data_IF_934815780965
#
_entry.id   IF_934815780965
#
_cell.length_a   1.000
_cell.length_b   1.000
_cell.length_c   1.000
_cell.angle_alpha   90.00
_cell.angle_beta   90.00
_cell.angle_gamma   90.00
#
_symmetry.space_group_name_H-M   'P 1'
#
loop_
_entity.id
_entity.type
_entity.pdbx_description
1 polymer ?
#
# COMPACT_ATOMS: atom_id res chain seq x y z
N UNK A 1 0.67 -7.06 -35.94
CA UNK A 1 -1.07 -8.11 -35.63
C UNK A 1 -1.65 -7.18 -34.45
N UNK A 2 -2.04 -5.95 -34.75
CA UNK A 2 -2.84 -5.47 -33.45
C UNK A 2 -4.17 -6.39 -32.98
N UNK A 3 -3.44 -6.75 -31.93
CA UNK A 3 -4.62 -7.66 -30.98
C UNK A 3 -5.57 -7.09 -30.46
N UNK A 4 -6.64 -7.39 -31.40
CA UNK A 4 -8.07 -6.56 -31.32
C UNK A 4 -8.40 -7.66 -29.62
N UNK A 5 -8.16 -6.72 -28.45
CA UNK A 5 -9.10 -6.42 -27.05
C UNK A 5 -9.58 -5.05 -27.09
N UNK A 6 -10.30 -4.90 -28.49
CA UNK A 6 -11.41 -3.70 -28.07
C UNK A 6 -12.66 -5.03 -27.92
N UNK A 7 -13.81 -5.04 -27.73
CA UNK A 7 -15.27 -5.50 -27.62
C UNK A 7 -15.25 -7.25 -27.36
N UNK A 8 -14.44 -7.34 -26.35
CA UNK A 8 -15.05 -8.47 -25.44
C UNK A 8 -16.15 -7.94 -24.36
N UNK A 9 -17.34 -7.74 -25.04
CA UNK A 9 -18.76 -7.43 -23.99
C UNK A 9 -17.81 -6.78 -22.12
N UNK A 10 -18.34 -5.37 -22.38
CA UNK A 10 -18.31 -4.64 -21.35
C UNK A 10 -19.33 -5.08 -20.69
N UNK A 11 -19.17 -5.83 -19.52
CA UNK A 11 -20.83 -6.23 -18.55
C UNK A 11 -20.76 -4.65 -17.93
N UNK A 12 -21.57 -4.44 -18.01
CA UNK A 12 -22.65 -3.41 -17.18
C UNK A 12 -21.71 -3.02 -15.81
N UNK A 13 -20.70 -2.40 -15.03
CA UNK A 13 -20.32 -3.27 -13.96
C UNK A 13 -21.12 -2.40 -12.56
N UNK A 14 -21.46 -2.16 -11.95
CA UNK A 14 -22.09 -1.24 -10.79
C UNK A 14 -21.52 -1.81 -9.26
N UNK A 15 -20.72 -0.73 -9.01
CA UNK A 15 -20.23 -1.08 -8.06
C UNK A 15 -20.28 -0.10 -6.56
N UNK A 16 -20.65 -1.22 -5.72
CA UNK A 16 -21.61 -0.85 -4.50
C UNK A 16 -21.17 -0.70 -3.62
N UNK A 17 -20.71 0.53 -2.82
CA UNK A 17 -19.52 0.78 -1.59
C UNK A 17 -20.43 0.08 -0.10
N UNK A 18 -19.96 -0.69 0.43
CA UNK A 18 -20.45 -1.56 1.67
C UNK A 18 -20.27 -0.06 3.10
N UNK A 19 -20.70 0.26 3.67
CA UNK A 19 -20.77 1.14 4.68
C UNK A 19 -20.71 0.89 5.76
N UNK A 20 -19.96 1.43 6.83
CA UNK A 20 -19.32 0.82 8.33
C UNK A 20 -20.26 1.17 8.53
N UNK A 21 -21.15 0.35 10.11
CA UNK A 21 -22.56 0.65 10.69
C UNK A 21 -21.59 1.38 12.34
N UNK A 22 -20.52 1.19 12.63
CA UNK A 22 -19.67 1.84 13.48
C UNK A 22 -19.63 3.43 13.08
N UNK A 23 -19.82 3.90 14.17
CA UNK A 23 -20.10 5.65 14.58
C UNK A 23 -18.83 5.48 14.39
N UNK A 24 -18.16 6.72 13.70
CA UNK A 24 -16.88 7.55 13.44
C UNK A 24 -17.03 8.53 14.54
N UNK A 25 -17.00 8.65 15.49
CA UNK A 25 -17.07 9.65 17.15
C UNK A 25 -15.27 9.80 17.43
N UNK A 26 -14.74 10.48 17.60
CA UNK A 26 -13.64 10.38 18.63
C UNK A 26 -13.97 10.93 20.12
N UNK A 27 -13.30 9.94 21.07
CA UNK A 27 -13.75 10.62 22.66
C UNK A 27 -12.75 11.79 22.47
N UNK A 28 -13.68 12.68 23.56
CA UNK A 28 -12.67 14.07 23.63
C UNK A 28 -11.53 13.53 24.11
N UNK A 29 -11.27 12.66 25.27
CA UNK A 29 -9.83 12.20 25.68
C UNK A 29 -8.74 11.57 24.42
N UNK A 30 -9.51 11.11 23.43
CA UNK A 30 -8.77 10.86 22.28
C UNK A 30 -8.59 12.14 21.63
N UNK A 31 -8.82 12.81 21.27
CA UNK A 31 -8.90 14.30 20.72
C UNK A 31 -7.86 14.71 21.33
N UNK A 32 -7.79 15.42 22.72
CA UNK A 32 -7.07 15.60 23.78
C UNK A 32 -5.42 15.33 23.08
N UNK A 33 -5.13 13.77 22.56
CA UNK A 33 -3.50 13.02 22.37
C UNK A 33 -3.46 13.61 21.10
N UNK A 34 -4.10 14.70 19.94
CA UNK A 34 -4.09 14.47 18.47
C UNK A 34 -3.58 16.23 18.56
N UNK A 35 -2.64 16.09 17.15
CA UNK A 35 -1.85 17.46 16.99
C UNK A 35 -2.71 18.01 17.05
N UNK A 36 -2.46 19.58 16.53
CA UNK A 36 -3.49 20.76 15.90
C UNK A 36 -3.90 20.47 14.33
N UNK A 37 -2.58 20.24 13.43
CA UNK A 37 -3.27 20.14 12.20
C UNK A 37 -2.86 18.75 12.23
N UNK A 38 -4.15 17.96 10.94
CA UNK A 38 -4.11 16.96 10.88
C UNK A 38 -4.56 16.72 9.69
N UNK A 39 -3.91 15.45 8.79
CA UNK A 39 -4.30 14.77 7.75
C UNK A 39 -4.76 13.84 7.29
N UNK A 40 -6.17 13.72 7.16
CA UNK A 40 -7.50 12.70 7.37
C UNK A 40 -7.26 11.43 6.49
N UNK A 41 -7.19 10.33 6.95
CA UNK A 41 -6.94 8.85 5.80
C UNK A 41 -7.94 8.05 6.12
N UNK A 42 -9.04 7.55 5.61
CA UNK A 42 -9.58 5.99 6.05
C UNK A 42 -9.97 4.83 4.78
N UNK A 43 -10.42 3.97 4.69
CA UNK A 43 -11.11 3.10 4.52
C UNK A 43 -12.58 3.35 3.72
N UNK A 44 -12.79 3.00 2.31
CA UNK A 44 -13.96 3.40 1.39
C UNK A 44 -15.50 3.54 2.36
N UNK A 45 -15.05 2.21 3.78
CA UNK A 45 -16.26 2.20 4.61
C UNK A 45 -16.69 3.11 5.30
N UNK A 46 -15.64 3.91 5.32
CA UNK A 46 -15.61 5.17 6.63
C UNK A 46 -15.84 6.60 5.54
N UNK A 47 -16.31 6.52 4.37
CA UNK A 47 -15.90 8.13 3.65
C UNK A 47 -17.07 9.09 3.94
N UNK A 48 -18.22 8.17 4.34
CA UNK A 48 -18.93 8.82 4.29
C UNK A 48 -19.51 9.87 6.15
N UNK A 49 -18.74 9.09 6.63
CA UNK A 49 -18.41 9.86 8.10
C UNK A 49 -17.47 10.73 8.51
N UNK A 50 -16.46 10.70 7.56
CA UNK A 50 -15.39 11.52 7.51
C UNK A 50 -15.53 13.40 7.58
N UNK A 51 -16.80 13.39 6.88
CA UNK A 51 -17.37 15.16 7.06
C UNK A 51 -17.58 15.35 8.40
N UNK A 52 -17.85 14.37 9.03
CA UNK A 52 -18.80 14.44 10.55
C UNK A 52 -17.32 14.66 11.39
N UNK A 53 -16.57 13.76 11.39
CA UNK A 53 -15.25 13.64 11.91
C UNK A 53 -14.56 14.79 12.11
N UNK A 54 -14.17 15.70 10.43
CA UNK A 54 -13.89 16.88 10.69
C UNK A 54 -14.37 18.04 11.21
N UNK A 55 -16.10 18.18 11.20
CA UNK A 55 -16.50 19.20 12.17
C UNK A 55 -16.18 18.68 13.75
N UNK A 56 -16.14 17.49 14.08
CA UNK A 56 -15.94 17.17 15.28
C UNK A 56 -14.68 17.95 16.02
N UNK A 57 -12.95 17.65 15.16
CA UNK A 57 -11.87 18.00 15.31
C UNK A 57 -12.07 19.51 15.42
N UNK A 58 -12.60 20.11 14.54
CA UNK A 58 -12.68 21.39 14.14
C UNK A 58 -13.30 22.74 15.43
N UNK A 59 -14.39 21.46 16.10
CA UNK A 59 -15.16 22.42 16.99
C UNK A 59 -13.66 22.22 18.38
N UNK A 60 -13.11 21.17 18.40
CA UNK A 60 -11.67 21.23 19.97
C UNK A 60 -10.46 21.60 19.06
N UNK A 61 -10.92 22.59 18.09
CA UNK A 61 -9.67 23.78 17.20
C UNK A 61 -8.35 23.03 16.82
N UNK A 62 -8.80 21.61 16.08
CA UNK A 62 -8.26 21.27 15.64
C UNK A 62 -8.35 21.83 13.97
N UNK A 63 -7.15 21.64 12.76
CA UNK A 63 -7.09 22.35 11.55
C UNK A 63 -7.12 20.53 10.34
N UNK A 64 -7.44 20.31 9.60
CA UNK A 64 -8.26 19.06 8.95
C UNK A 64 -7.70 19.29 7.45
N UNK A 65 -7.42 18.43 6.90
CA UNK A 65 -6.89 18.10 5.31
C UNK A 65 -7.24 16.81 4.93
N UNK A 66 -7.74 16.68 3.89
CA UNK A 66 -7.64 15.30 3.12
C UNK A 66 -6.66 14.41 2.62
N UNK A 67 -6.32 13.68 2.84
CA UNK A 67 -5.01 12.75 1.90
C UNK A 67 -5.47 12.70 0.24
N UNK A 68 -4.52 13.24 -0.21
CA UNK A 68 -4.89 12.54 -1.41
C UNK A 68 -4.47 11.52 -1.97
N UNK A 69 -4.90 10.27 -2.97
CA UNK A 69 -4.36 9.10 -3.54
C UNK A 69 -4.72 8.93 -4.78
N UNK A 70 -3.37 9.06 -5.66
CA UNK A 70 -4.10 8.79 -7.62
C UNK A 70 -5.22 7.84 -7.49
N UNK A 71 -5.44 6.82 -6.99
CA UNK A 71 -6.06 5.76 -7.08
C UNK A 71 -7.15 5.32 -5.84
N UNK A 72 -7.46 6.25 -5.46
CA UNK A 72 -8.89 5.99 -4.53
C UNK A 72 -9.56 7.03 -5.43
N UNK A 73 -11.08 6.84 -5.24
CA UNK A 73 -12.28 7.91 -5.58
C UNK A 73 -12.49 9.20 -4.72
N UNK A 74 -12.17 8.88 -3.63
CA UNK A 74 -12.48 10.14 -2.57
C UNK A 74 -11.32 10.74 -1.85
N UNK A 75 -11.16 11.92 -1.65
CA UNK A 75 -10.18 12.58 -0.91
C UNK A 75 -10.54 11.70 0.45
N UNK A 76 -9.21 11.68 0.92
CA UNK A 76 -9.14 10.91 2.37
C UNK A 76 -9.42 9.23 2.18
N UNK A 77 -9.49 8.95 1.16
CA UNK A 77 -9.71 7.38 0.78
C UNK A 77 -8.39 6.94 0.57
N UNK A 78 -7.84 5.83 1.32
CA UNK A 78 -6.62 5.10 1.06
C UNK A 78 -7.09 3.72 0.60
N UNK A 79 -6.10 3.41 -0.31
CA UNK A 79 -6.19 1.54 -0.61
C UNK A 79 -4.68 1.82 0.11
N UNK A 80 -4.70 0.11 -0.07
CA UNK A 80 -3.35 -0.39 0.41
C UNK A 80 -2.43 -0.59 0.03
N UNK A 81 -2.46 -0.41 -1.50
CA UNK A 81 -1.72 -0.41 -3.02
C UNK A 81 -0.36 1.00 -2.97
N UNK A 82 0.62 0.51 -2.71
CA UNK A 82 1.54 1.75 -2.60
C UNK A 82 1.72 3.03 -2.45
N UNK A 83 2.51 3.24 -1.31
CA UNK A 83 2.33 4.85 -0.81
C UNK A 83 2.73 5.84 -2.18
N UNK A 84 3.93 5.38 -2.81
CA UNK A 84 3.96 5.99 -3.90
C UNK A 84 3.14 6.94 -4.23
N UNK A 85 1.73 6.42 -4.42
CA UNK A 85 0.38 6.95 -4.97
C UNK A 85 -0.40 7.65 -4.07
N UNK A 86 0.42 8.10 -2.79
CA UNK A 86 -0.13 9.28 -1.80
C UNK A 86 0.82 10.32 -2.20
N UNK A 87 -0.02 11.52 -1.80
CA UNK A 87 0.33 12.65 -1.34
C UNK A 87 0.87 13.14 -0.21
N UNK A 88 1.93 12.98 0.27
CA UNK A 88 2.25 13.48 1.45
C UNK A 88 3.01 14.91 1.98
N UNK A 89 3.03 15.79 0.92
CA UNK A 89 3.75 17.25 0.87
C UNK A 89 2.38 18.33 0.84
N UNK A 90 2.04 17.92 2.48
CA UNK A 90 1.41 18.96 3.08
C UNK A 90 1.81 19.71 4.08
N UNK A 91 2.83 21.38 3.55
CA UNK A 91 3.75 21.73 4.22
C UNK A 91 2.98 22.28 5.98
N UNK A 92 1.77 21.90 5.85
CA UNK A 92 0.92 22.15 7.39
C UNK A 92 0.37 21.50 8.04
N UNK A 93 0.81 19.97 7.78
CA UNK A 93 0.04 18.69 8.33
C UNK A 93 0.86 18.28 9.34
N UNK A 94 0.66 18.19 11.07
CA UNK A 94 1.76 18.02 12.48
C UNK A 94 1.66 16.14 11.82
N UNK A 95 0.72 15.47 11.93
CA UNK A 95 0.47 14.01 11.65
C UNK A 95 -0.96 13.66 11.05
N UNK A 96 -0.84 12.33 10.75
CA UNK A 96 -2.04 11.89 10.17
C UNK A 96 -2.87 11.41 10.78
N UNK A 97 -3.88 10.91 10.72
CA UNK A 97 -4.93 10.53 11.48
C UNK A 97 -5.98 9.61 10.48
N UNK A 98 -6.16 8.16 11.10
CA UNK A 98 -6.19 7.24 9.62
C UNK A 98 -7.56 6.54 10.74
N UNK A 99 -8.55 6.37 9.64
CA UNK A 99 -9.90 5.73 10.64
C UNK A 99 -9.85 4.39 10.14
N UNK A 100 -9.66 3.09 10.53
CA UNK A 100 -10.31 2.09 10.30
C UNK A 100 -9.25 0.63 11.41
N UNK A 101 -9.55 -0.19 11.46
CA UNK A 101 -9.31 -1.05 12.32
C UNK A 101 -8.18 -2.14 11.95
N UNK A 102 -7.92 -1.96 11.06
CA UNK A 102 -6.49 -2.41 10.29
C UNK A 102 -5.10 -1.72 9.77
N UNK A 103 -3.68 -2.26 9.86
CA UNK A 103 -2.89 -1.66 10.27
C UNK A 103 -2.37 -1.70 9.17
N UNK A 104 -2.69 -2.50 7.78
CA UNK A 104 -2.13 -2.13 6.73
C UNK A 104 -1.85 -1.10 6.00
N UNK A 105 -2.99 -0.06 6.21
CA UNK A 105 -2.90 1.29 5.18
C UNK A 105 -2.03 2.25 6.30
N UNK A 106 -2.40 1.94 7.60
CA UNK A 106 -1.39 3.17 8.05
C UNK A 106 -0.04 2.98 8.52
N UNK A 107 0.52 1.81 7.88
CA UNK A 107 2.09 1.40 7.86
C UNK A 107 2.28 1.71 6.52
N UNK A 108 1.55 1.73 5.54
CA UNK A 108 1.77 2.73 4.32
C UNK A 108 2.27 3.80 4.62
N UNK A 109 1.53 4.54 5.21
CA UNK A 109 1.41 5.97 5.29
C UNK A 109 2.50 6.68 6.18
N UNK A 110 3.16 5.41 7.11
CA UNK A 110 4.47 5.33 7.85
C UNK A 110 5.75 5.53 6.44
N UNK A 111 5.92 4.32 5.96
CA UNK A 111 6.96 4.35 4.75
C UNK A 111 7.04 5.37 3.89
N UNK A 112 6.03 6.48 3.78
CA UNK A 112 5.65 7.58 3.07
C UNK A 112 5.55 8.82 3.37
N UNK A 113 6.13 9.10 4.68
CA UNK A 113 6.08 10.31 5.74
C UNK A 113 6.86 9.81 6.68
N UNK A 114 7.73 10.91 7.61
CA UNK A 114 8.47 10.86 8.76
C UNK A 114 7.19 11.46 10.06
N UNK A 115 5.98 11.34 9.51
CA UNK A 115 4.53 12.09 10.68
C UNK A 115 4.64 10.64 11.02
N UNK A 116 3.93 11.41 12.59
CA UNK A 116 3.11 10.37 13.35
C UNK A 116 1.91 10.39 13.04
N UNK A 117 1.57 8.62 12.73
CA UNK A 117 0.25 8.14 12.28
C UNK A 117 -0.63 7.59 13.63
N UNK A 118 -1.66 8.39 13.86
CA UNK A 118 -2.94 8.31 14.79
C UNK A 118 -3.77 7.17 13.86
N UNK A 119 -4.08 6.23 14.65
CA UNK A 119 -5.39 5.23 14.05
C UNK A 119 -6.17 4.83 14.74
N UNK A 120 -7.43 5.66 14.55
CA UNK A 120 -8.59 5.42 15.11
C UNK A 120 -9.43 4.10 14.98
N UNK A 121 -10.03 3.31 15.62
CA UNK A 121 -10.27 2.14 15.67
C UNK A 121 -12.27 2.46 15.72
N UNK A 122 -13.14 2.63 14.97
CA UNK A 122 -14.26 3.28 14.97
C UNK A 122 -15.32 2.11 15.98
N UNK A 123 -15.26 1.15 15.93
CA UNK A 123 -15.39 -0.67 16.35
C UNK A 123 -15.20 -0.62 17.76
N UNK A 124 -13.78 -0.54 18.22
CA UNK A 124 -13.24 -0.60 19.46
C UNK A 124 -12.82 0.77 20.10
N UNK A 125 -13.19 1.98 20.06
CA UNK A 125 -12.90 3.94 20.11
C UNK A 125 -11.97 3.79 20.48
N UNK A 126 -10.41 3.04 20.33
CA UNK A 126 -9.08 2.90 20.10
C UNK A 126 -8.39 4.09 19.24
N UNK A 127 -7.31 4.81 20.31
CA UNK A 127 -6.88 5.68 19.60
C UNK A 127 -5.72 4.87 19.95
N UNK A 128 -4.53 4.50 18.91
CA UNK A 128 -3.50 3.80 18.58
C UNK A 128 -2.39 5.38 18.28
N UNK A 129 -1.18 5.25 18.63
CA UNK A 129 -0.34 6.35 18.12
C UNK A 129 0.96 4.63 17.00
N UNK A 130 1.13 5.37 15.75
CA UNK A 130 2.40 4.62 15.32
C UNK A 130 3.33 5.29 15.23
N UNK A 131 4.58 5.06 15.68
CA UNK A 131 5.57 6.40 15.71
C UNK A 131 7.20 5.52 14.95
N UNK A 132 8.31 6.53 15.21
CA UNK A 132 9.30 6.05 14.54
C UNK A 132 9.58 4.74 14.40
N UNK A 133 9.81 3.71 15.93
CA UNK A 133 10.07 2.66 15.82
C UNK A 133 9.42 1.88 15.06
N UNK A 134 7.90 1.78 14.85
CA UNK A 134 7.62 1.32 14.24
C UNK A 134 7.75 1.10 12.66
N UNK A 135 7.80 2.79 12.01
CA UNK A 135 8.51 3.21 10.59
C UNK A 135 9.84 1.99 10.30
N UNK A 136 10.73 2.21 11.70
CA UNK A 136 11.88 1.51 11.09
C UNK A 136 11.80 -0.04 11.37
N UNK A 137 10.82 -0.73 12.09
CA UNK A 137 10.67 -2.21 12.00
C UNK A 137 10.24 -2.20 10.53
N UNK A 138 9.36 -1.72 9.70
CA UNK A 138 9.01 -1.89 8.35
C UNK A 138 10.11 -1.32 7.44
N UNK A 139 10.60 -0.51 7.46
CA UNK A 139 11.74 -0.57 6.64
C UNK A 139 13.11 -1.39 7.04
N UNK A 140 13.81 -2.00 8.00
CA UNK A 140 13.71 -2.93 8.35
C UNK A 140 13.73 -4.76 7.42
N UNK A 141 12.58 -4.36 7.57
CA UNK A 141 11.74 -5.51 6.67
C UNK A 141 12.44 -5.75 5.14
N UNK A 142 12.10 -4.31 4.72
CA UNK A 142 12.73 -4.08 3.55
C UNK A 142 13.84 -3.93 2.81
N UNK A 143 14.61 -3.71 3.67
CA UNK A 143 16.13 -3.51 3.44
C UNK A 143 16.81 -5.01 3.32
N UNK A 144 16.64 -5.94 4.63
CA UNK A 144 16.36 -7.15 4.20
C UNK A 144 15.69 -7.86 3.16
N UNK A 145 14.70 -7.38 2.66
CA UNK A 145 14.53 -7.89 1.19
C UNK A 145 15.10 -7.61 0.43
N UNK A 146 15.50 -6.64 0.29
CA UNK A 146 16.16 -5.68 -0.31
C UNK A 146 18.05 -6.85 -0.45
N UNK A 147 18.66 -6.47 0.22
CA UNK A 147 19.64 -7.59 0.73
C UNK A 147 19.65 -8.66 0.10
N UNK A 148 18.47 -9.49 -0.02
CA UNK A 148 18.41 -10.90 -0.26
C UNK A 148 18.17 -10.70 -2.04
N UNK A 149 17.61 -9.78 -2.62
CA UNK A 149 17.52 -9.20 -4.22
C UNK A 149 18.80 -9.10 -4.53
N UNK A 150 19.68 -8.07 -3.82
CA UNK A 150 21.38 -7.73 -4.04
C UNK A 150 21.99 -9.24 -4.47
N UNK A 151 21.95 -9.79 -3.71
CA UNK A 151 22.70 -11.18 -3.54
C UNK A 151 22.28 -12.26 -4.62
N UNK A 152 20.82 -12.31 -5.11
CA UNK A 152 20.44 -13.16 -6.16
C UNK A 152 20.76 -13.34 -7.06
N UNK A 153 21.39 -14.48 -8.10
CA UNK A 153 21.98 -14.40 -9.36
C UNK A 153 20.58 -15.06 -9.76
N UNK A 154 19.87 -15.52 -9.02
CA UNK A 154 18.23 -16.22 -10.02
C UNK A 154 17.43 -15.65 -9.36
N UNK A 155 16.56 -14.53 -10.18
CA UNK A 155 15.00 -13.86 -9.52
C UNK A 155 14.15 -14.09 -10.25
N UNK A 156 13.26 -14.71 -9.20
CA UNK A 156 11.65 -14.89 -9.82
C UNK A 156 10.67 -13.54 -9.70
N UNK A 157 10.35 -13.30 -10.96
CA UNK A 157 9.34 -11.97 -11.48
C UNK A 157 7.88 -12.53 -11.42
N UNK A 158 7.13 -12.70 -10.39
CA UNK A 158 5.68 -12.78 -10.23
C UNK A 158 4.69 -11.66 -10.69
N UNK A 159 4.23 -12.46 -11.72
CA UNK A 159 3.38 -11.56 -12.75
C UNK A 159 1.75 -11.65 -12.52
N UNK A 160 0.54 -11.14 -12.48
CA UNK A 160 -0.70 -11.67 -12.07
C UNK A 160 -1.39 -10.65 -12.85
N UNK A 161 -2.26 -11.40 -13.56
CA UNK A 161 -3.68 -11.45 -14.85
C UNK A 161 -4.50 -10.64 -14.30
N UNK A 162 -4.60 -10.58 -13.24
CA UNK A 162 -6.02 -9.70 -12.52
C UNK A 162 -6.02 -7.89 -12.95
N UNK A 163 -6.99 -7.79 -13.88
CA UNK A 163 -6.97 -6.47 -14.08
C UNK A 163 -6.72 -4.89 -13.25
N UNK A 164 -6.80 -4.96 -12.09
CA UNK A 164 -6.54 -4.14 -11.45
C UNK A 164 -4.82 -4.09 -10.58
N UNK A 165 -4.35 -5.19 -11.02
CA UNK A 165 -2.98 -5.71 -10.59
C UNK A 165 -2.34 -5.44 -11.91
N UNK A 166 -2.77 -6.33 -12.96
CA UNK A 166 -2.58 -5.71 -14.65
C UNK A 166 -2.31 -4.45 -14.85
N UNK A 167 -2.39 -3.25 -14.07
CA UNK A 167 -2.24 -1.78 -14.11
C UNK A 167 -1.12 -1.44 -14.42
N UNK A 168 -0.27 -2.59 -13.94
CA UNK A 168 1.36 -2.51 -14.06
C UNK A 168 1.72 -3.36 -15.92
N UNK A 169 0.74 -2.77 -16.54
CA UNK A 169 1.37 -2.73 -18.57
C UNK A 169 2.02 -1.81 -18.10
N UNK A 170 1.83 -0.68 -17.83
CA UNK A 170 2.92 0.50 -17.56
C UNK A 170 4.56 -0.06 -16.94
N UNK A 171 4.60 -1.19 -16.11
CA UNK A 171 4.99 -1.93 -15.63
C UNK A 171 5.93 -2.62 -16.53
N UNK A 172 4.74 -3.69 -17.66
CA UNK A 172 5.86 -4.66 -18.29
C UNK A 172 6.93 -4.12 -18.50
N UNK A 173 7.15 -2.80 -19.40
CA UNK A 173 8.48 -2.51 -19.43
C UNK A 173 8.89 -2.09 -18.53
N UNK A 174 8.77 -1.87 -17.07
CA UNK A 174 9.53 -1.73 -16.59
C UNK A 174 10.31 -3.33 -15.85
N UNK A 175 9.31 -4.14 -15.47
CA UNK A 175 9.59 -5.55 -15.40
C UNK A 175 10.91 -6.42 -16.26
N UNK A 176 10.19 -5.86 -17.49
CA UNK A 176 11.52 -6.27 -18.63
C UNK A 176 12.76 -5.47 -18.69
N UNK A 177 12.86 -4.15 -18.29
CA UNK A 177 14.32 -2.82 -18.35
C UNK A 177 15.08 -3.73 -16.87
N UNK A 178 14.46 -4.42 -16.12
CA UNK A 178 15.08 -5.35 -14.79
C UNK A 178 16.91 -6.12 -15.61
N UNK A 179 16.30 -7.03 -16.83
CA UNK A 179 17.58 -7.37 -17.23
C UNK A 179 18.57 -6.60 -17.68
N UNK A 180 18.07 -5.69 -18.38
CA UNK A 180 19.23 -4.06 -18.85
C UNK A 180 19.49 -3.59 -17.56
N UNK A 181 18.87 -3.49 -16.16
CA UNK A 181 19.49 -2.83 -15.48
C UNK A 181 20.15 -3.59 -14.46
N UNK A 182 20.29 -4.82 -14.35
CA UNK A 182 20.94 -6.34 -13.37
C UNK A 182 21.12 -6.63 -14.74
N UNK A 183 22.16 -7.18 -15.40
CA UNK A 183 22.59 -8.03 -16.35
C UNK A 183 23.86 -9.12 -15.99
N UNK A 184 24.20 -9.17 -14.44
CA UNK A 184 24.35 -10.05 -14.08
C UNK A 184 23.69 -11.33 -13.64
N UNK A 185 21.80 -10.54 -13.35
CA UNK A 185 20.92 -11.73 -12.86
C UNK A 185 20.20 -12.07 -13.81
N UNK A 186 20.26 -13.21 -13.66
CA UNK A 186 18.88 -14.47 -14.45
C UNK A 186 17.56 -13.68 -14.15
N UNK A 187 16.32 -13.81 -14.49
CA UNK A 187 15.23 -13.11 -14.19
C UNK A 187 13.95 -14.69 -14.81
N UNK A 188 13.35 -14.80 -14.24
CA UNK A 188 12.55 -16.12 -14.51
C UNK A 188 11.24 -15.22 -14.52
N UNK A 189 10.00 -14.99 -15.11
CA UNK A 189 8.93 -14.36 -15.30
C UNK A 189 7.93 -15.51 -14.70
N UNK A 190 6.96 -15.69 -13.81
CA UNK A 190 6.13 -16.32 -13.52
C UNK A 190 4.68 -15.58 -13.59
N UNK A 191 3.49 -15.89 -14.65
CA UNK A 191 2.47 -15.58 -15.02
C UNK A 191 1.41 -16.39 -13.98
N UNK A 192 0.78 -15.88 -13.40
CA UNK A 192 -0.37 -16.35 -13.13
C UNK A 192 -2.00 -15.72 -12.80
N UNK A 193 -2.98 -16.15 -12.64
CA UNK A 193 -3.95 -15.13 -11.64
C UNK A 193 -3.79 -14.92 -10.51
N UNK A 194 -3.98 -16.44 -9.89
CA UNK A 194 -4.06 -16.11 -8.04
C UNK A 194 -2.53 -16.86 -8.33
N UNK A 195 -1.28 -16.11 -7.23
CA UNK A 195 -0.41 -16.68 -6.44
C UNK A 195 -0.88 -17.92 -5.57
N UNK A 196 -0.22 -18.85 -5.84
CA UNK A 196 -0.45 -20.09 -4.54
C UNK A 196 1.07 -20.03 -3.89
N UNK A 197 1.55 -19.65 -2.99
CA UNK A 197 2.65 -19.92 -2.36
C UNK A 197 3.56 -21.50 -2.07
N UNK A 198 3.07 -22.19 -1.86
CA UNK A 198 2.97 -23.39 -2.54
C UNK A 198 3.41 -24.02 -3.89
N UNK A 199 3.08 -23.61 -4.85
CA UNK A 199 3.62 -23.55 -6.04
C UNK A 199 5.07 -23.15 -6.35
N UNK A 200 5.75 -22.09 -5.79
CA UNK A 200 6.52 -21.39 -5.61
C UNK A 200 8.14 -22.21 -4.75
N UNK A 201 7.24 -23.51 -4.27
CA UNK A 201 8.58 -24.40 -4.15
C UNK A 201 8.49 -25.19 -5.02
N UNK A 202 8.12 -25.05 -6.38
CA UNK A 202 8.67 -25.92 -7.05
C UNK A 202 9.88 -25.32 -8.08
N UNK A 203 10.32 -24.31 -8.27
CA UNK A 203 11.16 -23.37 -8.71
C UNK A 203 12.25 -23.06 -7.55
N UNK A 204 12.97 -24.50 -6.65
CA UNK A 204 13.93 -24.11 -5.82
C UNK A 204 15.34 -23.45 -6.46
N UNK A 205 15.92 -23.12 -7.60
CA UNK A 205 16.93 -22.71 -7.99
C UNK A 205 16.55 -20.83 -7.88
N UNK A 206 15.19 -20.28 -7.70
CA UNK A 206 14.93 -18.94 -7.37
C UNK A 206 15.08 -18.88 -6.38
N UNK A 207 16.56 -17.74 -5.97
CA UNK A 207 17.00 -17.32 -4.62
C UNK A 207 15.93 -15.84 -3.98
N UNK A 208 15.50 -15.40 -4.71
CA UNK A 208 14.35 -14.31 -4.24
C UNK A 208 13.16 -13.94 -5.25
N UNK A 209 12.28 -13.34 -5.03
CA UNK A 209 11.11 -13.38 -5.86
C UNK A 209 11.18 -11.69 -5.87
N UNK A 210 10.77 -10.86 -6.96
CA UNK A 210 10.13 -9.68 -7.17
C UNK A 210 8.45 -9.98 -7.42
N UNK A 211 7.55 -9.36 -6.15
CA UNK A 211 6.49 -9.13 -6.57
C UNK A 211 5.93 -7.67 -7.39
N UNK A 212 5.43 -8.03 -8.24
CA UNK A 212 4.49 -7.26 -9.55
C UNK A 212 3.20 -6.90 -9.13
N UNK A 213 2.58 -7.87 -8.19
CA UNK A 213 0.96 -8.00 -7.82
C UNK A 213 0.57 -7.00 -6.75
N UNK A 214 -0.05 -7.69 -5.90
CA UNK A 214 -0.88 -6.93 -4.92
C UNK A 214 0.55 -6.59 -3.88
N UNK A 215 0.68 -5.45 -3.41
CA UNK A 215 1.53 -4.91 -2.21
C UNK A 215 1.45 -5.46 -1.12
N UNK A 216 0.12 -5.94 -0.57
CA UNK A 216 -0.24 -6.27 0.86
C UNK A 216 0.30 -7.71 0.69
N UNK A 217 0.73 -8.14 -0.11
CA UNK A 217 1.45 -9.25 0.05
C UNK A 217 2.55 -9.69 0.69
N UNK A 218 3.53 -8.55 1.46
CA UNK A 218 3.79 -8.01 2.51
C UNK A 218 3.43 -8.73 3.62
N UNK A 219 2.34 -8.42 3.84
CA UNK A 219 1.49 -9.67 5.35
C UNK A 219 1.72 -10.64 5.41
N UNK A 220 1.79 -11.45 3.92
CA UNK A 220 2.32 -12.95 3.30
C UNK A 220 3.75 -13.40 3.19
N UNK A 221 4.57 -12.52 3.28
CA UNK A 221 6.52 -13.03 3.10
C UNK A 221 6.13 -14.17 3.73
N UNK A 222 6.05 -14.19 5.21
CA UNK A 222 6.68 -15.81 5.63
C UNK A 222 5.98 -16.63 5.10
N UNK A 223 5.15 -16.78 3.97
CA UNK A 223 4.61 -18.11 2.71
C UNK A 223 5.21 -18.30 2.51
N UNK A 224 6.53 -17.07 1.76
CA UNK A 224 7.18 -17.37 0.80
C UNK A 224 8.15 -18.66 0.45
N UNK A 225 8.46 -19.01 0.10
CA UNK A 225 9.51 -20.18 -0.05
C UNK A 225 11.17 -19.80 0.57
N UNK A 226 10.81 -18.31 -0.35
CA UNK A 226 12.38 -17.67 -0.23
C UNK A 226 11.81 -15.98 -0.49
N UNK A 227 12.84 -14.82 -0.26
CA UNK A 227 12.86 -13.70 0.12
C UNK A 227 12.00 -13.48 -0.97
N UNK A 228 11.23 -12.33 -0.63
CA UNK A 228 10.25 -11.42 -1.51
C UNK A 228 10.33 -9.83 -1.49
N UNK A 229 10.27 -9.53 -2.45
CA UNK A 229 10.33 -7.62 -2.53
C UNK A 229 9.57 -7.19 -3.54
N UNK A 230 8.40 -5.83 -3.25
CA UNK A 230 7.89 -5.22 -4.28
C UNK A 230 9.11 -4.37 -5.33
N UNK A 231 8.35 -4.80 -6.48
CA UNK A 231 9.33 -4.00 -7.69
C UNK A 231 9.09 -2.88 -7.29
N UNK A 232 8.52 -1.52 -6.87
CA UNK A 232 8.85 -0.22 -6.64
C UNK A 232 10.51 0.15 -5.58
N UNK A 233 10.51 -0.87 -4.89
CA UNK A 233 11.69 -1.38 -3.83
C UNK A 233 12.84 -1.12 -4.94
N UNK A 234 13.22 -2.43 -5.79
CA UNK A 234 13.80 -2.74 -7.02
C UNK A 234 14.06 -1.20 -7.58
N UNK A 235 13.17 -0.83 -8.00
CA UNK A 235 13.38 0.31 -9.24
C UNK A 235 13.88 1.35 -8.56
N UNK A 236 14.05 1.75 -7.65
CA UNK A 236 14.82 3.00 -6.66
C UNK A 236 16.09 2.43 -7.04
N UNK A 237 16.75 1.51 -6.88
CA UNK A 237 18.28 1.53 -6.97
C UNK A 237 18.43 1.77 -8.36
N UNK A 238 17.80 1.69 -9.51
CA UNK A 238 18.07 1.72 -10.69
C UNK A 238 17.98 3.28 -10.97
N UNK A 239 18.00 4.02 -9.77
CA UNK A 239 17.61 5.52 -10.05
C UNK A 239 18.83 6.29 -9.47
N UNK A 240 19.86 5.71 -9.13
CA UNK A 240 21.20 6.19 -8.28
C UNK A 240 22.19 5.36 -9.17
#
# INVERSE_FOLDING_TARGET
>A
MPWLVHDAMSMKMLFIETKAKADVELPQKAIAKLPKRLCLAASVQFMEQLPQLRQQLEKYGKETSLLKARHSKYPGQVLGCGYSRMEFDSPNTDAFLYVGDGLFHPEALLLGSDKDIYVFDPFTKGLRKLGRAWAERIRKKEKGAMLAFLHADRVGVLITVKPGQLGVQVALKQIFSLRQRFPEKKFYYLICDSIDFAQLANFPFIQCFINTACHRMIDDYDKFPKPAINIEEVLKLARA
#
